data_IF_474411360983
#
_entry.id   IF_474411360983
#
_cell.length_a   1.000
_cell.length_b   1.000
_cell.length_c   1.000
_cell.angle_alpha   90.00
_cell.angle_beta   90.00
_cell.angle_gamma   90.00
#
_symmetry.space_group_name_H-M   'P 1'
#
loop_
_entity.id
_entity.type
_entity.pdbx_description
1 polymer ?
#
# COMPACT_ATOMS: atom_id res chain seq x y z
N UNK A 1 20.12 15.97 -14.12
CA UNK A 1 18.91 15.20 -13.77
C UNK A 1 19.36 14.11 -13.85
N UNK A 2 19.76 13.00 -12.43
CA UNK A 2 19.85 11.41 -12.77
C UNK A 2 18.81 11.14 -13.79
N UNK A 3 19.45 10.42 -14.84
CA UNK A 3 18.60 9.47 -16.06
C UNK A 3 17.70 8.37 -15.04
N UNK A 4 16.74 7.90 -15.26
CA UNK A 4 15.78 6.85 -14.82
C UNK A 4 16.39 5.39 -15.61
N UNK A 5 16.51 4.57 -14.41
CA UNK A 5 16.95 3.17 -14.69
C UNK A 5 15.77 2.62 -15.69
N UNK A 6 16.39 2.32 -17.04
CA UNK A 6 15.51 1.15 -17.60
C UNK A 6 16.18 -0.11 -17.69
N UNK A 7 15.09 -1.17 -18.46
CA UNK A 7 15.67 -2.58 -18.66
C UNK A 7 14.70 -2.98 -19.39
N UNK A 8 15.10 -3.76 -20.51
CA UNK A 8 14.31 -4.26 -21.62
C UNK A 8 13.41 -5.49 -20.91
N UNK A 9 12.04 -5.68 -21.26
CA UNK A 9 10.99 -6.19 -20.59
C UNK A 9 10.23 -7.24 -21.56
N UNK A 10 10.76 -7.09 -22.95
CA UNK A 10 9.46 -7.31 -23.91
C UNK A 10 9.24 -8.94 -23.86
N UNK A 11 10.15 -9.51 -23.40
CA UNK A 11 9.74 -11.12 -22.60
C UNK A 11 8.89 -11.55 -21.69
N UNK A 12 8.52 -10.04 -20.78
CA UNK A 12 7.97 -10.01 -19.49
C UNK A 12 6.65 -9.56 -19.88
N UNK A 13 5.81 -10.29 -19.46
CA UNK A 13 4.21 -10.09 -18.75
C UNK A 13 4.51 -9.33 -17.48
N UNK A 14 3.66 -8.54 -17.10
CA UNK A 14 4.05 -7.65 -15.41
C UNK A 14 3.88 -8.67 -14.52
N UNK A 15 2.99 -10.16 -15.07
CA UNK A 15 2.86 -11.43 -13.94
C UNK A 15 4.23 -12.36 -13.98
N UNK A 16 4.64 -12.45 -15.09
CA UNK A 16 6.06 -12.93 -15.41
C UNK A 16 7.06 -12.05 -14.40
N UNK A 17 7.44 -11.01 -14.65
CA UNK A 17 8.14 -10.04 -13.87
C UNK A 17 7.96 -10.09 -12.60
N UNK A 18 6.32 -9.85 -12.09
CA UNK A 18 6.30 -9.93 -10.62
C UNK A 18 6.62 -11.64 -9.87
N UNK A 19 6.73 -12.74 -10.42
CA UNK A 19 6.91 -14.01 -9.98
C UNK A 19 8.54 -14.16 -10.03
N UNK A 20 8.85 -13.36 -11.02
CA UNK A 20 10.40 -13.62 -10.72
C UNK A 20 11.03 -12.52 -9.28
N UNK A 21 10.33 -11.58 -8.92
CA UNK A 21 10.49 -10.84 -8.07
C UNK A 21 9.72 -11.11 -6.33
N UNK A 22 8.89 -12.79 -6.48
CA UNK A 22 8.18 -12.71 -5.52
C UNK A 22 8.92 -12.93 -4.15
N UNK A 23 10.66 -13.58 -4.61
CA UNK A 23 11.64 -13.65 -3.47
C UNK A 23 11.79 -12.56 -2.29
N UNK A 24 11.20 -11.45 -3.08
CA UNK A 24 11.54 -10.12 -2.37
C UNK A 24 10.16 -10.22 -1.43
N UNK A 25 10.58 -9.63 -0.18
CA UNK A 25 9.29 -9.09 0.33
C UNK A 25 9.16 -7.56 1.35
N UNK A 26 8.45 -6.93 1.71
CA UNK A 26 6.81 -7.28 1.11
C UNK A 26 7.02 -6.76 -0.52
N UNK A 27 5.78 -7.60 -0.90
CA UNK A 27 5.57 -7.34 -2.47
C UNK A 27 4.21 -7.01 -3.00
N UNK A 28 4.24 -6.55 -4.05
CA UNK A 28 2.97 -6.19 -4.75
C UNK A 28 2.35 -5.99 -5.99
N UNK A 29 1.64 -6.58 -6.59
CA UNK A 29 0.98 -6.27 -8.39
C UNK A 29 0.02 -5.32 -8.22
N UNK A 30 -0.04 -4.39 -9.09
CA UNK A 30 -1.13 -3.46 -9.19
C UNK A 30 -1.13 -3.41 -10.83
N UNK A 31 -2.57 -4.14 -11.43
CA UNK A 31 -2.70 -3.80 -12.74
C UNK A 31 -4.12 -3.34 -13.04
N UNK A 32 -4.69 -2.60 -13.60
CA UNK A 32 -5.36 -2.10 -14.02
C UNK A 32 -6.46 -2.78 -15.22
N UNK A 33 -7.28 -2.86 -15.44
CA UNK A 33 -7.92 -3.61 -15.81
C UNK A 33 -9.74 -2.67 -16.45
N UNK A 34 -9.44 -2.23 -17.62
CA UNK A 34 -10.68 -0.91 -18.23
C UNK A 34 -11.80 -2.47 -18.52
N UNK A 35 -12.77 -2.37 -18.43
CA UNK A 35 -13.96 -3.40 -19.22
C UNK A 35 -13.74 -5.05 -18.96
N UNK A 36 -12.71 -5.51 -18.64
CA UNK A 36 -12.89 -6.66 -18.79
C UNK A 36 -11.70 -7.36 -19.58
N UNK A 37 -11.22 -6.19 -20.49
CA UNK A 37 -10.86 -6.69 -22.15
C UNK A 37 -9.36 -5.56 -22.30
N UNK A 38 -9.19 -4.49 -21.79
CA UNK A 38 -8.17 -3.51 -21.79
C UNK A 38 -7.65 -3.25 -20.61
N UNK A 39 -6.05 -3.97 -20.65
CA UNK A 39 -5.17 -3.52 -19.48
C UNK A 39 -4.51 -1.93 -20.23
N UNK A 40 -5.08 -1.69 -18.78
CA UNK A 40 -4.29 -0.25 -18.43
C UNK A 40 -2.47 -0.17 -19.24
N UNK A 41 -2.03 1.32 -19.55
CA UNK A 41 -1.17 1.34 -20.15
C UNK A 41 -0.07 0.89 -18.96
N UNK A 42 -0.36 0.82 -17.75
CA UNK A 42 1.13 0.41 -16.39
C UNK A 42 0.64 -0.60 -15.97
N UNK A 43 1.83 -1.14 -15.21
CA UNK A 43 1.45 -2.16 -13.89
C UNK A 43 2.35 -1.83 -13.24
N UNK A 44 2.35 -1.74 -11.76
CA UNK A 44 3.09 -1.55 -11.05
C UNK A 44 3.38 -2.66 -9.92
N UNK A 45 5.42 -2.98 -9.30
CA UNK A 45 5.34 -4.06 -8.90
C UNK A 45 6.32 -3.12 -7.85
N UNK A 46 5.96 -3.39 -6.53
CA UNK A 46 6.82 -2.54 -5.37
C UNK A 46 7.47 -4.33 -4.80
N UNK A 47 8.28 -4.36 -4.38
CA UNK A 47 9.37 -5.49 -3.76
C UNK A 47 10.53 -4.91 -2.92
N UNK A 48 10.80 -5.75 -1.89
CA UNK A 48 11.98 -5.22 -1.02
C UNK A 48 11.32 -4.76 0.37
N UNK A 49 12.32 -4.25 0.82
CA UNK A 49 12.60 -3.44 2.32
C UNK A 49 11.32 -2.54 1.87
N UNK A 50 10.90 -2.13 3.13
CA UNK A 50 9.82 -1.08 2.63
C UNK A 50 9.48 -0.85 4.66
N UNK A 51 8.99 0.47 4.37
CA UNK A 51 8.39 1.17 5.89
C UNK A 51 6.97 0.32 5.63
N UNK A 52 6.40 -0.37 6.86
CA UNK A 52 5.74 -0.83 7.14
C UNK A 52 4.28 -0.43 7.90
N UNK A 53 3.02 0.11 7.66
CA UNK A 53 2.21 0.58 8.65
C UNK A 53 1.17 -0.83 8.87
N UNK A 54 0.94 -0.75 9.99
CA UNK A 54 0.34 -2.03 10.51
C UNK A 54 -1.04 -1.05 11.79
N UNK A 55 -1.68 -1.20 11.34
CA UNK A 55 -3.16 -0.74 12.37
C UNK A 55 -3.81 -2.65 13.08
N UNK A 56 -3.73 -2.66 14.25
CA UNK A 56 -4.74 -3.47 14.59
C UNK A 56 -5.27 -3.76 16.32
N UNK A 57 -5.50 -4.60 16.69
CA UNK A 57 -6.20 -4.64 18.13
C UNK A 57 -5.07 -3.48 19.32
N UNK A 58 -3.96 -3.85 19.24
CA UNK A 58 -3.12 -3.83 19.91
C UNK A 58 -1.61 -2.20 19.87
N UNK A 59 -2.27 -1.81 18.70
CA UNK A 59 -1.76 -0.17 18.12
C UNK A 59 -1.53 -0.28 17.05
N UNK A 60 -1.56 1.16 16.30
CA UNK A 60 -0.97 1.46 15.24
C UNK A 60 0.80 1.14 15.63
N UNK A 61 1.28 0.58 13.80
CA UNK A 61 2.62 0.51 14.05
C UNK A 61 3.02 1.16 13.01
N UNK A 62 4.16 2.14 13.14
CA UNK A 62 4.65 2.70 11.57
C UNK A 62 6.46 2.13 11.87
N UNK A 63 6.65 1.29 10.65
CA UNK A 63 8.01 0.78 10.90
C UNK A 63 8.01 0.16 12.33
N UNK A 64 9.34 0.10 13.08
CA UNK A 64 9.13 -0.39 14.24
C UNK A 64 9.02 0.61 15.65
N UNK A 65 8.30 1.54 15.02
CA UNK A 65 7.75 1.99 16.35
C UNK A 65 6.26 2.29 16.64
N UNK A 66 5.84 0.97 17.52
CA UNK A 66 4.47 1.00 17.83
C UNK A 66 3.58 2.18 18.78
N UNK A 67 2.47 2.44 18.61
CA UNK A 67 1.61 3.48 19.56
C UNK A 67 0.24 3.16 19.88
N UNK A 68 -0.45 3.56 20.82
CA UNK A 68 -1.58 3.22 20.89
C UNK A 68 -2.47 3.48 20.05
N UNK A 69 -3.56 2.53 19.61
CA UNK A 69 -4.80 2.73 18.37
C UNK A 69 -5.35 4.04 18.60
N UNK A 70 -4.95 4.56 17.40
CA UNK A 70 -6.05 5.99 17.54
C UNK A 70 -7.27 5.95 17.93
N UNK A 71 -7.53 7.48 18.62
CA UNK A 71 -9.05 7.31 19.35
C UNK A 71 -10.24 7.87 18.30
N UNK A 72 -9.64 8.87 17.56
CA UNK A 72 -10.51 9.58 16.23
C UNK A 72 -9.94 9.46 14.97
N UNK A 73 -10.26 9.59 14.09
CA UNK A 73 -10.15 9.59 12.51
C UNK A 73 -9.06 11.07 12.22
N UNK A 74 -9.12 11.50 13.05
CA UNK A 74 -8.08 12.69 13.21
C UNK A 74 -6.36 12.11 13.39
N UNK A 75 -6.44 11.33 14.55
CA UNK A 75 -4.81 10.36 14.89
C UNK A 75 -5.01 9.52 13.67
N UNK A 76 -5.72 8.73 13.27
CA UNK A 76 -5.51 7.87 12.37
C UNK A 76 -4.58 8.60 10.92
N UNK A 77 -5.54 9.41 10.37
CA UNK A 77 -5.02 10.60 9.20
C UNK A 77 -3.93 10.80 9.42
N UNK A 78 -3.56 11.38 10.89
CA UNK A 78 -1.98 12.15 11.26
C UNK A 78 -0.81 10.96 11.15
N UNK A 79 -1.43 9.82 11.56
CA UNK A 79 -0.32 8.56 11.89
C UNK A 79 0.14 8.02 10.23
N UNK A 80 -1.00 8.06 8.99
CA UNK A 80 -0.87 8.09 7.68
C UNK A 80 0.38 8.99 7.20
N UNK A 81 -0.05 10.24 7.50
CA UNK A 81 0.55 11.68 7.28
C UNK A 81 2.05 11.30 7.19
N UNK A 82 2.45 10.93 8.21
CA UNK A 82 3.08 10.96 9.02
C UNK A 82 4.40 9.53 8.50
N UNK A 83 3.66 8.47 8.28
CA UNK A 83 3.41 6.86 7.52
C UNK A 83 4.45 7.72 6.18
N UNK A 84 3.77 8.24 5.98
CA UNK A 84 3.84 9.16 3.91
C UNK A 84 4.99 9.99 4.11
N UNK A 85 5.20 10.83 5.02
CA UNK A 85 6.29 11.31 4.85
C UNK A 85 7.67 11.20 5.21
N UNK A 86 7.87 9.51 5.80
CA UNK A 86 9.08 9.12 6.00
C UNK A 86 8.89 7.40 4.44
N UNK A 87 8.50 7.64 4.18
CA UNK A 87 8.28 6.86 2.73
C UNK A 87 9.66 7.87 1.74
N UNK A 88 10.31 7.63 1.07
CA UNK A 88 11.50 7.53 -0.18
C UNK A 88 10.51 8.39 -1.24
N UNK A 89 10.89 9.35 -1.32
CA UNK A 89 10.02 9.79 -2.96
C UNK A 89 11.21 9.30 -4.66
N UNK A 90 10.74 8.76 -4.63
CA UNK A 90 11.94 8.01 -6.19
C UNK A 90 12.17 9.52 -6.77
N UNK A 91 13.60 9.63 -7.13
CA UNK A 91 14.18 9.99 -7.88
C UNK A 91 14.83 9.18 -9.23
N UNK A 92 14.98 9.84 -10.39
CA UNK A 92 14.57 10.98 -11.02
C UNK A 92 12.89 10.70 -11.17
N UNK A 93 11.97 11.86 -10.82
CA UNK A 93 10.47 12.01 -11.14
C UNK A 93 10.45 11.68 -12.60
N UNK A 94 9.82 10.86 -13.22
CA UNK A 94 8.81 10.48 -14.11
C UNK A 94 7.91 10.79 -14.64
N UNK A 95 7.73 11.99 -15.86
CA UNK A 95 6.48 12.66 -16.12
C UNK A 95 5.54 11.37 -16.78
N UNK A 96 4.64 11.21 -16.33
CA UNK A 96 3.11 10.63 -16.54
C UNK A 96 3.27 9.20 -16.42
N UNK A 97 4.16 8.97 -15.03
CA UNK A 97 3.52 7.56 -14.48
C UNK A 97 2.99 8.24 -13.07
N UNK A 98 1.72 7.16 -13.03
CA UNK A 98 0.59 7.83 -12.06
C UNK A 98 1.16 7.00 -10.68
N UNK A 99 1.62 6.02 -10.57
CA UNK A 99 2.35 5.91 -9.38
C UNK A 99 3.92 5.32 -9.44
N UNK A 100 4.56 6.61 -8.32
CA UNK A 100 5.81 6.46 -8.56
C UNK A 100 6.33 5.87 -7.42
N UNK A 101 5.52 6.16 -6.15
CA UNK A 101 5.90 5.04 -4.51
C UNK A 101 4.65 6.14 -3.70
N UNK A 102 4.68 5.30 -2.43
CA UNK A 102 4.43 5.76 -1.34
C UNK A 102 3.91 4.77 -0.35
N UNK A 103 2.40 4.65 0.01
CA UNK A 103 1.97 3.49 0.89
C UNK A 103 1.08 2.82 0.02
N UNK A 104 1.59 1.25 -0.01
CA UNK A 104 0.17 0.84 -1.01
C UNK A 104 0.18 -0.72 0.02
N UNK A 105 -1.56 -1.05 -0.15
CA UNK A 105 -1.49 -1.92 1.39
C UNK A 105 -3.51 -2.07 0.97
N UNK A 106 -3.94 -2.26 1.88
CA UNK A 106 -5.71 -2.42 1.82
C UNK A 106 -5.67 -1.88 3.48
N UNK A 107 -7.28 -1.50 3.64
CA UNK A 107 -7.77 -0.88 5.27
C UNK A 107 -8.80 -1.90 5.05
N UNK A 108 -9.18 -2.65 6.29
CA UNK A 108 -10.50 -3.19 6.64
C UNK A 108 -11.79 -2.29 6.65
N UNK A 109 -12.61 -3.00 6.12
CA UNK A 109 -14.08 -2.02 6.31
C UNK A 109 -14.56 -1.36 7.58
N UNK A 110 -13.92 -2.19 8.72
CA UNK A 110 -13.61 -1.51 10.20
C UNK A 110 -13.06 -0.59 10.20
N UNK A 111 -12.05 -0.03 9.59
CA UNK A 111 -11.49 1.66 9.53
C UNK A 111 -12.63 2.97 9.58
N UNK A 112 -13.65 2.10 9.05
CA UNK A 112 -14.68 3.31 9.13
C UNK A 112 -15.26 4.10 10.49
N UNK A 113 -15.28 3.06 11.70
CA UNK A 113 -15.54 3.02 12.85
C UNK A 113 -14.35 3.85 13.32
N UNK A 114 -13.37 4.44 13.10
CA UNK A 114 -12.94 5.55 13.20
C UNK A 114 -13.56 7.37 13.18
N UNK A 115 -14.44 6.59 12.38
CA UNK A 115 -15.18 7.82 11.32
C UNK A 115 -16.45 8.17 11.72
N UNK A 116 -17.01 7.06 11.88
CA UNK A 116 -18.43 6.76 11.96
C UNK A 116 -18.94 6.04 12.80
N UNK A 117 -19.97 6.70 13.69
CA UNK A 117 -20.35 5.78 14.62
C UNK A 117 -21.62 4.47 13.91
N UNK A 118 -20.72 3.30 13.99
CA UNK A 118 -21.76 1.96 13.58
C UNK A 118 -21.96 1.38 14.38
N UNK A 119 -23.77 0.68 14.91
CA UNK A 119 -23.66 -0.29 15.35
C UNK A 119 -22.51 -1.58 15.74
N UNK A 120 -22.64 -2.04 16.75
CA UNK A 120 -21.31 -3.31 17.53
C UNK A 120 -22.71 -4.10 16.99
N UNK A 121 -22.87 -5.26 16.38
CA UNK A 121 -23.58 -6.62 16.40
C UNK A 121 -23.73 -7.19 17.74
N UNK A 122 -25.17 -7.11 18.38
CA UNK A 122 -25.23 -8.02 19.95
C UNK A 122 -24.77 -9.36 19.45
N UNK A 123 -23.34 -9.88 20.33
CA UNK A 123 -22.69 -11.05 20.77
C UNK A 123 -23.26 -12.20 19.97
N UNK A 124 -22.74 -12.18 18.84
CA UNK A 124 -22.77 -13.83 18.79
C UNK A 124 -22.06 -14.46 20.04
N UNK A 125 -23.10 -14.99 20.92
CA UNK A 125 -22.12 -16.39 22.32
C UNK A 125 -21.56 -17.41 20.72
N UNK A 126 -20.11 -17.28 21.30
CA UNK A 126 -19.41 -18.48 20.52
C UNK A 126 -20.26 -20.15 20.88
N UNK A 127 -20.67 -20.73 19.93
CA UNK A 127 -20.95 -22.46 20.23
C UNK A 127 -19.38 -22.88 21.11
#
# INVERSE_FOLDING_TARGET
>A
MKQPFDIPGDLDTPVSAFMKLAGFAPHFLLESVEGGERVGRYSFIGFGDALTVRLDRDGLTIGTERRPVPRTGAELLGGLREALSRTPTPEPGIPGVPLAGGIVGYAAYDVVRFFERLPTAAGKEPD
#
